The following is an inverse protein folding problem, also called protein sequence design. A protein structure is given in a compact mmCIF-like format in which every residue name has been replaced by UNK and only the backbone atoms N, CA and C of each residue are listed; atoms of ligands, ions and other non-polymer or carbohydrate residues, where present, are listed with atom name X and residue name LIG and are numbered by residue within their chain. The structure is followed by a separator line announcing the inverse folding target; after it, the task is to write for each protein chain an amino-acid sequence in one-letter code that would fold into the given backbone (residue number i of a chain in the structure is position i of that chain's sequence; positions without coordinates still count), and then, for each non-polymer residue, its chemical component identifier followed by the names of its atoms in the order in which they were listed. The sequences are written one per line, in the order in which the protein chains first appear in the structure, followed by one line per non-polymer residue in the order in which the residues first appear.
data_IF_927008309409
#
_entry.id   IF_927008309409
#
_cell.length_a   1.000
_cell.length_b   1.000
_cell.length_c   1.000
_cell.angle_alpha   90.00
_cell.angle_beta   90.00
_cell.angle_gamma   90.00
#
_symmetry.space_group_name_H-M   'P 1'
#
loop_
_entity.id
_entity.type
_entity.pdbx_description
1 polymer ?
#
# COMPACT_ATOMS: atom_id res chain seq x y z
N UNK A 1 -13.63 -55.53 21.41
CA UNK A 1 -13.22 -55.43 20.10
C UNK A 1 -13.34 -53.92 19.60
N UNK A 2 -14.14 -53.68 19.86
CA UNK A 2 -14.76 -51.93 19.34
C UNK A 2 -14.22 -50.52 20.05
N UNK A 3 -13.89 -51.10 20.88
CA UNK A 3 -13.13 -49.41 21.68
C UNK A 3 -11.81 -49.34 21.07
N UNK A 4 -10.98 -50.21 20.53
CA UNK A 4 -9.54 -50.06 19.65
C UNK A 4 -9.56 -49.15 18.35
N UNK A 5 -10.92 -49.59 17.58
CA UNK A 5 -10.83 -48.74 16.32
C UNK A 5 -10.93 -47.34 16.75
N UNK A 6 -12.39 -47.12 18.05
CA UNK A 6 -12.51 -45.70 17.63
C UNK A 6 -11.36 -44.55 18.52
N UNK A 7 -10.32 -45.14 19.11
CA UNK A 7 -9.08 -44.46 19.69
C UNK A 7 -8.19 -44.37 18.64
N UNK A 8 -8.28 -45.29 17.29
CA UNK A 8 -7.12 -45.67 16.43
C UNK A 8 -7.54 -44.50 15.76
N UNK A 9 -8.97 -44.43 14.93
CA UNK A 9 -9.38 -43.58 14.26
C UNK A 9 -9.49 -41.81 14.46
N UNK A 10 -9.29 -41.48 16.18
CA UNK A 10 -9.03 -40.36 16.72
C UNK A 10 -7.20 -39.92 16.72
N UNK A 11 -6.76 -40.91 17.11
CA UNK A 11 -5.03 -41.15 16.67
C UNK A 11 -4.64 -40.17 15.33
N UNK A 12 -4.87 -41.34 14.37
CA UNK A 12 -5.53 -40.83 13.36
C UNK A 12 -5.67 -39.65 12.42
N UNK A 13 -6.35 -39.03 13.18
CA UNK A 13 -7.15 -37.48 13.39
C UNK A 13 -6.68 -36.36 13.91
N UNK A 14 -5.88 -36.99 14.88
CA UNK A 14 -4.99 -35.86 15.13
C UNK A 14 -3.68 -35.82 14.54
N UNK A 15 -3.22 -36.79 14.26
CA UNK A 15 -1.94 -37.42 13.36
C UNK A 15 -2.09 -35.96 12.21
N UNK A 16 -3.26 -36.09 11.72
CA UNK A 16 -3.39 -35.38 10.27
C UNK A 16 -3.31 -33.67 10.69
N UNK A 17 -4.06 -33.43 11.78
CA UNK A 17 -3.88 -32.08 12.52
C UNK A 17 -2.54 -31.57 12.53
N UNK A 18 -1.88 -32.23 13.44
CA UNK A 18 0.06 -32.82 13.56
C UNK A 18 0.50 -32.11 12.17
N UNK A 19 0.13 -32.61 11.18
CA UNK A 19 0.81 -32.29 10.15
C UNK A 19 0.80 -31.50 9.13
N UNK A 20 -0.64 -31.24 9.23
CA UNK A 20 -1.52 -29.99 8.58
C UNK A 20 -0.65 -28.45 9.17
N UNK A 21 -0.76 -28.43 10.58
CA UNK A 21 -0.23 -27.62 11.25
C UNK A 21 1.76 -27.19 10.95
N UNK A 22 1.97 -28.58 10.56
CA UNK A 22 3.23 -28.42 10.93
C UNK A 22 3.75 -27.63 9.16
N UNK A 23 2.87 -28.65 7.72
CA UNK A 23 2.73 -27.53 6.58
C UNK A 23 2.80 -26.45 7.08
N UNK A 24 2.00 -25.83 7.30
CA UNK A 24 1.27 -24.33 7.76
C UNK A 24 2.81 -23.74 8.41
N UNK A 25 3.40 -23.90 9.41
CA UNK A 25 4.60 -23.46 10.03
C UNK A 25 5.32 -23.65 9.20
N UNK A 26 5.52 -24.64 8.53
CA UNK A 26 7.05 -24.44 7.45
C UNK A 26 6.43 -23.64 6.49
N UNK A 27 5.55 -23.51 5.96
CA UNK A 27 4.79 -22.68 4.82
C UNK A 27 5.22 -21.21 5.40
N UNK A 28 5.06 -20.58 6.25
CA UNK A 28 4.84 -19.77 6.97
C UNK A 28 6.19 -19.08 7.24
N UNK A 29 7.59 -20.30 7.67
CA UNK A 29 8.63 -19.83 7.88
C UNK A 29 9.31 -19.43 6.66
N UNK A 30 9.05 -20.11 5.04
CA UNK A 30 9.50 -20.41 4.19
C UNK A 30 9.16 -18.90 3.70
N UNK A 31 7.84 -18.44 3.85
CA UNK A 31 7.62 -16.76 3.56
C UNK A 31 8.08 -15.74 3.85
N UNK A 32 8.69 -15.93 5.35
CA UNK A 32 9.39 -15.02 5.98
C UNK A 32 10.83 -14.95 5.53
N UNK A 33 11.61 -16.06 5.38
CA UNK A 33 12.51 -16.31 4.53
C UNK A 33 12.89 -15.56 3.39
N UNK A 34 11.64 -15.55 2.10
CA UNK A 34 11.24 -15.13 1.26
C UNK A 34 11.40 -13.64 1.27
N UNK A 35 10.47 -12.80 2.03
CA UNK A 35 10.49 -11.47 2.42
C UNK A 35 11.99 -11.06 2.36
N UNK A 36 12.77 -11.45 3.42
CA UNK A 36 13.81 -10.97 4.10
C UNK A 36 15.06 -10.84 2.71
N UNK A 37 14.73 -11.80 1.62
CA UNK A 37 15.42 -12.07 0.31
C UNK A 37 15.20 -11.16 -0.65
N UNK A 38 13.72 -10.75 -0.95
CA UNK A 38 13.20 -9.59 -1.28
C UNK A 38 13.77 -8.19 -0.70
N UNK A 39 13.97 -8.03 0.38
CA UNK A 39 14.24 -7.09 1.16
C UNK A 39 15.81 -5.82 0.74
N UNK A 40 16.73 -7.12 0.58
CA UNK A 40 17.67 -6.71 0.53
C UNK A 40 18.43 -5.89 -0.75
N UNK A 41 17.69 -6.00 -2.08
CA UNK A 41 17.99 -5.08 -2.80
C UNK A 41 17.18 -4.21 -2.81
N UNK A 42 15.83 -4.22 -2.03
CA UNK A 42 14.96 -3.11 -2.19
C UNK A 42 15.55 -1.92 -1.15
N UNK A 43 15.67 -2.75 0.19
CA UNK A 43 16.29 -1.34 1.12
C UNK A 43 18.01 -1.17 1.17
N UNK A 44 18.68 -1.98 0.09
CA UNK A 44 19.72 -1.17 0.25
C UNK A 44 20.77 -2.04 1.82
N UNK A 45 20.01 -2.90 1.74
CA UNK A 45 20.62 -3.31 3.44
C UNK A 45 21.63 -4.57 3.12
N UNK A 46 22.62 -4.03 3.02
CA UNK A 46 24.41 -5.57 3.10
C UNK A 46 23.98 -6.85 3.53
N UNK A 47 23.93 -7.87 2.79
CA UNK A 47 23.92 -9.27 3.11
C UNK A 47 24.22 -9.79 4.41
N UNK A 48 25.02 -10.03 4.94
CA UNK A 48 25.34 -10.09 6.39
C UNK A 48 24.53 -9.30 7.21
N UNK A 49 24.24 -8.45 7.17
CA UNK A 49 23.25 -7.13 8.42
C UNK A 49 21.47 -7.88 8.58
N UNK A 50 20.71 -8.07 7.14
CA UNK A 50 20.23 -8.77 6.79
C UNK A 50 19.89 -10.33 7.32
N UNK A 51 20.66 -10.83 7.12
CA UNK A 51 21.11 -12.44 7.93
C UNK A 51 20.96 -12.18 9.28
N UNK A 52 20.83 -11.11 10.19
CA UNK A 52 21.23 -11.04 11.72
C UNK A 52 19.52 -10.19 11.80
N UNK A 53 18.61 -10.30 11.01
CA UNK A 53 17.07 -9.77 11.01
C UNK A 53 15.97 -10.85 11.77
N UNK A 54 15.53 -10.48 12.85
CA UNK A 54 14.75 -11.26 13.74
C UNK A 54 13.15 -11.16 12.46
N UNK A 55 12.27 -12.25 13.00
CA UNK A 55 11.28 -11.94 12.24
C UNK A 55 10.63 -11.27 12.06
N UNK A 56 10.75 -10.77 13.48
CA UNK A 56 9.70 -9.39 14.03
C UNK A 56 9.75 -8.50 12.92
N UNK A 57 11.84 -7.91 12.83
CA UNK A 57 11.79 -6.56 12.28
C UNK A 57 11.24 -6.75 10.79
N UNK A 58 11.74 -8.38 9.97
CA UNK A 58 11.27 -8.53 8.88
C UNK A 58 9.69 -7.92 8.33
N UNK A 59 9.33 -8.49 9.34
CA UNK A 59 7.62 -8.44 9.27
C UNK A 59 6.76 -7.19 9.47
N UNK A 60 7.85 -5.79 10.26
CA UNK A 60 7.75 -4.28 10.27
C UNK A 60 8.30 -3.69 9.00
N UNK A 61 9.49 -4.29 8.77
CA UNK A 61 9.84 -3.64 7.45
C UNK A 61 8.85 -3.57 6.20
N UNK A 62 8.58 -5.12 5.85
CA UNK A 62 7.17 -5.83 5.00
C UNK A 62 5.93 -4.06 5.49
N UNK A 63 5.77 -4.26 6.43
CA UNK A 63 4.31 -3.39 6.61
C UNK A 63 4.52 -2.11 6.18
N UNK A 64 6.66 -1.19 6.58
CA UNK A 64 6.73 0.01 6.44
C UNK A 64 6.52 0.09 4.58
N UNK A 65 7.48 -1.25 4.01
CA UNK A 65 7.23 -1.11 2.20
C UNK A 65 5.76 -0.70 1.74
N UNK A 66 4.58 -1.84 2.72
CA UNK A 66 3.72 -1.77 1.75
C UNK A 66 2.87 -0.50 2.16
N UNK A 67 3.03 0.09 3.21
CA UNK A 67 2.59 1.70 3.46
C UNK A 67 2.93 2.27 3.01
N UNK A 68 4.34 2.48 2.14
CA UNK A 68 4.77 3.15 1.27
C UNK A 68 4.52 3.18 -0.08
N UNK A 69 3.87 2.07 -0.45
CA UNK A 69 3.64 1.48 -1.82
C UNK A 69 2.10 1.39 -1.90
N UNK A 70 1.23 1.41 -0.56
CA UNK A 70 0.09 1.55 -0.56
C UNK A 70 -0.14 3.21 -0.92
N UNK A 71 0.42 4.09 0.18
CA UNK A 71 0.19 5.37 0.13
C UNK A 71 1.04 6.40 -1.61
N UNK A 72 1.88 5.18 -2.06
CA UNK A 72 2.30 6.11 -3.21
C UNK A 72 1.31 6.08 -4.19
N UNK A 73 0.68 4.76 -4.40
CA UNK A 73 -0.34 4.22 -5.44
C UNK A 73 -1.58 5.53 -5.41
N UNK A 74 -1.86 5.43 -3.92
CA UNK A 74 -3.43 6.42 -3.89
C UNK A 74 -2.74 7.82 -4.44
N UNK A 75 -1.40 8.19 -4.17
CA UNK A 75 -1.27 9.70 -4.78
C UNK A 75 -0.70 9.70 -5.74
N UNK A 76 0.13 8.99 -6.24
CA UNK A 76 -0.16 8.87 -7.90
C UNK A 76 -0.77 8.91 -8.47
N UNK A 77 -2.53 7.89 -8.31
CA UNK A 77 -3.78 8.05 -8.89
C UNK A 77 -4.37 9.59 -8.82
N UNK A 78 -4.40 10.33 -8.03
CA UNK A 78 -4.78 11.38 -7.48
C UNK A 78 -4.07 12.37 -8.29
N UNK A 79 -2.76 12.26 -7.93
CA UNK A 79 -1.54 13.59 -8.67
C UNK A 79 -1.90 13.29 -10.28
N UNK A 80 -2.14 12.70 -10.81
CA UNK A 80 -2.37 11.93 -12.06
C UNK A 80 -3.25 13.27 -12.51
N UNK A 81 -4.60 12.57 -11.83
CA UNK A 81 -6.15 12.83 -11.97
C UNK A 81 -5.77 14.38 -12.19
N UNK A 82 -5.21 14.98 -10.78
CA UNK A 82 -5.18 16.63 -11.08
C UNK A 82 -4.16 16.95 -11.68
N UNK A 83 -3.31 16.47 -11.96
CA UNK A 83 -2.36 16.77 -13.69
C UNK A 83 -3.31 17.10 -14.54
N UNK A 84 -3.79 16.16 -15.21
CA UNK A 84 -4.73 15.84 -16.28
C UNK A 84 -6.08 17.04 -16.18
N UNK A 85 -6.57 16.65 -14.69
CA UNK A 85 -7.51 18.11 -14.53
C UNK A 85 -7.07 19.31 -15.18
N UNK A 86 -5.87 19.57 -14.25
CA UNK A 86 -5.44 20.91 -14.59
C UNK A 86 -4.67 21.39 -15.75
N UNK A 87 -4.03 20.89 -16.30
CA UNK A 87 -3.93 20.43 -18.23
C UNK A 87 -4.83 20.51 -18.63
N UNK A 88 -6.17 20.29 -18.69
CA UNK A 88 -7.25 20.28 -19.52
C UNK A 88 -7.94 21.78 -19.47
N UNK A 89 -8.03 22.15 -17.67
CA UNK A 89 -8.27 23.76 -17.26
C UNK A 89 -7.80 25.13 -17.81
N UNK A 90 -5.83 24.81 -18.01
CA UNK A 90 -5.19 25.41 -18.93
C UNK A 90 -5.12 25.42 -20.16
N UNK A 91 -4.85 23.95 -21.04
CA UNK A 91 -5.25 24.69 -22.56
C UNK A 91 -7.17 24.93 -22.58
N UNK A 92 -7.93 24.96 -21.69
CA UNK A 92 -9.13 25.40 -21.91
C UNK A 92 -9.21 27.26 -21.75
N UNK A 93 -8.61 27.32 -21.11
CA UNK A 93 -8.44 28.78 -20.82
C UNK A 93 -7.72 30.02 -21.81
N UNK A 94 -6.51 28.45 -22.25
CA UNK A 94 -5.61 29.62 -23.12
C UNK A 94 -6.07 29.44 -24.22
N UNK A 95 -7.29 28.97 -24.87
CA UNK A 95 -7.50 28.51 -25.98
C UNK A 95 -9.07 29.53 -26.52
N UNK A 96 -9.96 29.63 -25.36
CA UNK A 96 -11.19 30.25 -25.51
C UNK A 96 -11.54 31.00 -24.31
N UNK A 97 -10.24 32.12 -23.29
CA UNK A 97 -10.61 32.67 -22.35
C UNK A 97 -10.34 34.44 -23.64
N UNK A 98 -10.85 34.96 -23.40
CA UNK A 98 -10.76 36.21 -23.92
C UNK A 98 -9.26 37.04 -22.91
N UNK A 99 -8.42 36.66 -23.06
CA UNK A 99 -7.20 36.40 -22.26
C UNK A 99 -6.12 38.16 -23.01
N UNK A 100 -5.79 38.98 -22.44
CA UNK A 100 -4.15 39.93 -22.64
C UNK A 100 -3.61 38.61 -23.64
N UNK A 101 -2.78 39.23 -24.71
CA UNK A 101 -1.18 38.38 -25.16
C UNK A 101 -0.25 37.78 -24.28
N UNK A 102 -0.11 38.87 -22.78
CA UNK A 102 0.99 38.83 -22.23
C UNK A 102 0.51 37.59 -21.08
N UNK A 103 -0.77 37.62 -20.61
CA UNK A 103 -1.52 36.30 -19.70
C UNK A 103 -1.53 35.29 -20.50
N UNK A 104 -1.66 35.14 -21.43
CA UNK A 104 -1.90 33.85 -22.42
C UNK A 104 -0.24 33.05 -22.46
N UNK A 105 0.71 34.24 -22.48
CA UNK A 105 1.94 33.86 -23.16
C UNK A 105 2.82 33.37 -21.31
N UNK A 106 2.06 33.64 -20.28
CA UNK A 106 2.53 33.04 -19.31
C UNK A 106 2.11 31.80 -18.56
N UNK A 107 0.79 31.77 -19.07
CA UNK A 107 -0.13 30.26 -19.02
C UNK A 107 0.59 29.76 -19.54
N UNK A 108 1.17 29.85 -20.92
CA UNK A 108 1.86 28.41 -21.35
C UNK A 108 3.26 28.42 -20.83
N UNK A 109 3.96 29.52 -20.75
CA UNK A 109 5.43 29.14 -20.34
C UNK A 109 5.11 28.23 -18.34
N UNK A 110 3.76 28.60 -18.04
CA UNK A 110 3.45 27.74 -16.39
C UNK A 110 3.09 26.24 -17.05
N UNK A 111 2.47 26.15 -18.03
CA UNK A 111 2.12 24.40 -18.73
C UNK A 111 3.27 24.25 -18.89
N UNK A 112 4.55 24.44 -19.46
CA UNK A 112 5.53 23.56 -20.08
C UNK A 112 6.19 23.39 -19.13
N UNK A 113 6.41 24.44 -17.52
CA UNK A 113 7.52 24.25 -16.93
C UNK A 113 6.65 23.02 -15.66
N UNK A 114 5.37 23.30 -15.44
CA UNK A 114 4.66 22.00 -15.11
C UNK A 114 4.90 20.54 -15.47
N UNK A 115 4.51 20.67 -16.68
CA UNK A 115 4.64 19.26 -17.70
C UNK A 115 6.63 18.09 -17.38
N UNK A 116 7.39 19.16 -17.36
CA UNK A 116 8.88 19.29 -17.22
C UNK A 116 9.01 18.76 -15.67
N UNK A 117 8.72 19.63 -14.96
CA UNK A 117 8.57 18.92 -13.26
C UNK A 117 7.80 17.31 -13.13
N UNK A 118 7.15 17.15 -14.17
CA UNK A 118 6.22 15.77 -13.66
C UNK A 118 6.79 14.81 -14.77
N UNK A 119 7.89 15.18 -15.08
CA UNK A 119 8.52 14.27 -16.21
C UNK A 119 9.91 14.12 -15.47
N UNK A 120 10.35 15.13 -14.95
CA UNK A 120 11.46 15.27 -13.50
C UNK A 120 11.64 14.61 -12.57
N UNK A 121 10.60 14.46 -12.27
CA UNK A 121 10.18 14.78 -10.60
C UNK A 121 8.99 13.76 -9.96
N UNK A 122 9.36 12.57 -9.72
CA UNK A 122 9.00 11.80 -8.87
C UNK A 122 9.19 11.96 -7.41
N UNK A 123 9.80 13.10 -7.45
CA UNK A 123 10.68 14.47 -6.45
C UNK A 123 9.74 15.26 -5.95
N UNK A 124 8.76 15.04 -5.81
CA UNK A 124 8.35 16.11 -5.22
C UNK A 124 8.49 15.99 -3.47
N UNK A 125 9.43 17.59 -3.05
CA UNK A 125 9.41 17.12 -1.33
C UNK A 125 7.70 17.40 -0.98
N UNK A 126 7.57 16.56 0.12
CA UNK A 126 6.69 16.05 1.33
C UNK A 126 5.63 17.62 1.06
N UNK A 127 5.11 18.47 0.42
CA UNK A 127 4.16 19.66 0.31
C UNK A 127 3.09 19.00 0.72
N UNK A 128 3.19 18.96 2.43
CA UNK A 128 1.45 18.99 3.10
C UNK A 128 1.17 20.33 2.85
N UNK A 129 -0.19 20.67 2.98
CA UNK A 129 -0.81 21.73 2.71
C UNK A 129 -1.07 21.88 1.34
N UNK A 130 -2.52 21.24 0.86
CA UNK A 130 -3.21 22.01 0.92
C UNK A 130 -4.46 20.47 1.07
N UNK A 131 -4.83 19.93 2.38
CA UNK A 131 -5.88 19.43 2.82
C UNK A 131 -7.28 20.52 3.31
N UNK A 132 -7.78 21.30 2.18
CA UNK A 132 -9.26 21.55 2.31
C UNK A 132 -10.16 20.82 2.64
N UNK A 133 -10.62 20.90 3.87
CA UNK A 133 -11.53 19.91 4.84
C UNK A 133 -12.46 20.79 4.39
N UNK A 134 -13.55 20.18 3.50
CA UNK A 134 -15.21 20.83 3.68
C UNK A 134 -15.75 20.78 4.40
N UNK A 135 -16.30 21.43 5.13
CA UNK A 135 -17.46 21.33 6.51
C UNK A 135 -18.88 20.92 5.96
N UNK A 136 -19.41 20.20 6.02
CA UNK A 136 -20.98 19.57 6.15
C UNK A 136 -21.17 18.62 5.48
N UNK A 137 -21.71 17.52 6.12
CA UNK A 137 -23.05 17.31 6.48
C UNK A 137 -23.26 15.79 7.31
N UNK A 138 -23.56 15.87 8.78
CA UNK A 138 -24.18 14.75 9.49
C UNK A 138 -24.64 13.81 8.36
N UNK A 139 -24.64 12.77 9.07
CA UNK A 139 -25.23 11.26 8.92
C UNK A 139 -24.60 10.47 10.05
N UNK A 140 -24.96 9.86 11.09
CA UNK A 140 -24.93 9.31 12.03
C UNK A 140 -25.33 7.42 11.57
N UNK A 141 -24.36 6.57 11.84
CA UNK A 141 -24.64 5.48 12.36
C UNK A 141 -24.07 4.67 10.72
N UNK A 142 -22.76 3.68 11.27
CA UNK A 142 -22.82 2.82 11.71
C UNK A 142 -21.51 2.12 12.05
N UNK A 143 -20.79 1.82 13.53
CA UNK A 143 -19.95 1.13 13.81
C UNK A 143 -20.25 -0.16 13.00
N UNK A 144 -19.58 -0.53 12.52
CA UNK A 144 -19.54 -2.55 12.33
C UNK A 144 -18.15 -2.83 12.17
N UNK A 145 -18.05 -2.78 13.46
CA UNK A 145 -16.99 -3.79 14.11
C UNK A 145 -17.20 -5.13 13.39
N UNK A 146 -16.47 -4.98 12.44
CA UNK A 146 -16.34 -6.78 11.56
C UNK A 146 -14.64 -7.81 12.02
N UNK A 147 -15.02 -7.06 12.93
CA UNK A 147 -13.79 -8.12 13.76
C UNK A 147 -13.88 -8.87 15.24
N UNK A 148 -14.78 -9.93 14.99
CA UNK A 148 -13.53 -11.03 16.14
C UNK A 148 -13.89 -12.39 16.11
N UNK A 149 -13.31 -13.40 16.29
CA UNK A 149 -13.20 -14.67 16.22
C UNK A 149 -14.15 -15.96 17.09
N UNK A 150 -14.09 -16.50 16.61
CA UNK A 150 -14.94 -17.93 17.01
C UNK A 150 -14.93 -18.05 18.20
N UNK A 151 -16.20 -18.23 18.79
CA UNK A 151 -16.81 -18.89 20.29
C UNK A 151 -17.03 -19.87 20.32
N UNK A 152 -16.45 -20.83 20.60
CA UNK A 152 -16.99 -21.84 20.36
C UNK A 152 -18.24 -22.54 21.85
N UNK A 153 -19.75 -22.78 21.22
CA UNK A 153 -20.00 -23.03 23.20
C UNK A 153 -20.45 -24.94 21.87
#
# INVERSE_FOLDING_TARGET
MQNVDQTRARTENECHKVLAEKMRRDRISTSIEQLRLIFYPIMQIPEDQALELEKADILEMAVTLLRQKACSRANSSFARGFSQCLHEMLRHVSLHAHLPPKDREEIKRFYVLQRTSLRLGSVFPNHRHFAHRSPKRTASRNRVALWRPWKKN
#
